data_IF_887253255144
#
_entry.id   IF_887253255144
#
_cell.length_a   1.000
_cell.length_b   1.000
_cell.length_c   1.000
_cell.angle_alpha   90.00
_cell.angle_beta   90.00
_cell.angle_gamma   90.00
#
_symmetry.space_group_name_H-M   'P 1'
#
loop_
_entity.id
_entity.type
_entity.pdbx_description
1 polymer ?
#
# COMPACT_ATOMS: atom_id res chain seq x y z
N UNK A 1 50.20 12.82 -6.58
CA UNK A 1 49.36 12.30 -7.92
C UNK A 1 48.36 10.82 -7.68
N UNK A 2 47.25 11.32 -6.88
CA UNK A 2 46.44 10.33 -7.80
C UNK A 2 44.54 11.22 -7.65
N UNK A 3 43.48 11.19 -8.13
CA UNK A 3 42.44 12.25 -8.70
C UNK A 3 41.65 11.73 -7.42
N UNK A 4 41.09 13.67 -7.15
CA UNK A 4 39.96 13.67 -6.81
C UNK A 4 38.27 13.21 -7.57
N UNK A 5 37.47 12.26 -7.62
CA UNK A 5 36.15 11.89 -7.66
C UNK A 5 35.11 12.77 -7.51
N UNK A 6 34.89 13.71 -7.78
CA UNK A 6 33.77 14.36 -7.41
C UNK A 6 32.67 13.70 -7.40
N UNK A 7 31.59 13.14 -6.31
CA UNK A 7 30.42 12.93 -6.74
C UNK A 7 29.46 14.08 -6.30
N UNK A 8 28.90 14.84 -6.89
CA UNK A 8 27.89 15.71 -6.88
C UNK A 8 26.51 15.54 -6.33
N UNK A 9 26.40 16.01 -5.02
CA UNK A 9 25.70 15.77 -4.23
C UNK A 9 24.43 16.93 -4.25
N UNK A 10 22.99 17.05 -4.88
CA UNK A 10 22.46 18.20 -5.24
C UNK A 10 21.69 18.58 -3.91
N UNK A 11 22.01 20.14 -3.95
CA UNK A 11 21.75 21.07 -3.52
C UNK A 11 20.42 20.91 -2.64
N UNK A 12 20.05 21.10 -1.52
CA UNK A 12 18.25 21.12 -0.72
C UNK A 12 17.99 22.30 -1.56
N UNK A 13 16.52 22.12 -2.37
CA UNK A 13 15.76 22.88 -2.35
C UNK A 13 15.74 23.61 -2.08
N UNK A 14 15.91 25.27 -2.30
CA UNK A 14 15.55 26.41 -2.03
C UNK A 14 14.07 26.12 -2.27
N UNK A 15 13.21 26.61 -1.04
CA UNK A 15 11.50 27.23 -1.16
C UNK A 15 11.60 29.00 -1.33
N UNK A 16 11.72 29.47 -2.89
CA UNK A 16 10.98 30.59 -2.85
C UNK A 16 9.70 30.66 -2.74
N UNK A 17 9.47 31.54 -1.90
CA UNK A 17 8.32 31.87 -1.20
C UNK A 17 7.54 32.62 -2.35
N UNK A 18 6.98 32.30 -3.20
CA UNK A 18 5.94 33.18 -4.26
C UNK A 18 4.99 34.30 -3.63
N UNK A 19 5.14 35.43 -3.63
CA UNK A 19 4.16 36.13 -3.80
C UNK A 19 2.96 36.44 -4.84
N UNK A 20 2.44 35.70 -4.68
CA UNK A 20 1.16 36.36 -5.88
C UNK A 20 -0.47 36.59 -5.32
N UNK A 21 -0.53 37.22 -5.60
CA UNK A 21 -1.80 38.34 -4.41
C UNK A 21 -3.09 37.87 -5.63
N UNK A 22 -4.25 37.41 -4.90
CA UNK A 22 -5.55 37.62 -5.76
C UNK A 22 -6.56 38.07 -4.88
N UNK A 23 -6.59 39.10 -5.49
CA UNK A 23 -8.12 40.07 -4.64
C UNK A 23 -9.10 39.61 -6.03
N UNK A 24 -10.89 39.63 -5.47
CA UNK A 24 -11.40 38.84 -5.53
C UNK A 24 -12.53 39.24 -7.06
N UNK A 25 -13.01 38.33 -7.80
CA UNK A 25 -14.64 38.57 -8.18
C UNK A 25 -14.96 37.26 -9.22
N UNK A 26 -15.84 36.41 -8.36
CA UNK A 26 -16.86 36.12 -9.71
C UNK A 26 -17.84 35.13 -8.78
N UNK A 27 -18.72 35.92 -9.02
CA UNK A 27 -19.81 34.82 -8.02
C UNK A 27 -20.38 33.78 -8.73
N UNK A 28 -19.94 32.67 -8.20
CA UNK A 28 -20.70 31.22 -8.48
C UNK A 28 -21.95 30.88 -7.95
N UNK A 29 -22.75 30.94 -8.96
CA UNK A 29 -23.86 30.58 -9.11
C UNK A 29 -23.86 29.10 -8.54
N UNK A 30 -24.52 29.07 -6.79
CA UNK A 30 -24.15 27.67 -6.61
C UNK A 30 -25.49 26.92 -6.90
N UNK A 31 -24.96 26.13 -7.74
CA UNK A 31 -26.39 24.81 -8.67
C UNK A 31 -26.51 23.84 -7.09
N UNK A 32 -28.25 23.69 -7.21
CA UNK A 32 -28.25 22.83 -6.06
C UNK A 32 -27.28 21.66 -6.51
N UNK A 33 -26.99 20.92 -5.29
CA UNK A 33 -26.56 19.44 -4.90
C UNK A 33 -27.67 18.67 -5.19
N UNK A 34 -27.29 18.11 -6.46
CA UNK A 34 -28.56 16.67 -6.49
C UNK A 34 -27.88 15.94 -5.94
N UNK A 35 -28.34 15.86 -4.56
CA UNK A 35 -28.35 14.30 -3.63
C UNK A 35 -28.52 13.16 -4.21
N UNK A 36 -27.84 12.48 -5.22
CA UNK A 36 -27.89 11.25 -6.16
C UNK A 36 -28.65 10.25 -5.00
N UNK A 37 -29.67 10.06 -4.91
CA UNK A 37 -30.04 8.91 -3.77
C UNK A 37 -29.49 7.96 -4.56
N UNK A 38 -28.72 7.47 -3.65
CA UNK A 38 -28.16 5.83 -3.63
C UNK A 38 -28.86 5.11 -3.55
N UNK A 39 -28.84 4.32 -4.33
CA UNK A 39 -30.04 3.12 -4.72
C UNK A 39 -29.42 1.81 -3.44
N UNK A 40 -30.58 1.55 -2.68
CA UNK A 40 -30.14 0.93 -1.20
C UNK A 40 -29.71 -0.49 -1.06
N UNK A 41 -29.09 -0.96 -2.86
CA UNK A 41 -28.26 -2.40 -2.87
C UNK A 41 -27.10 -1.74 -3.52
N UNK A 42 -26.02 -0.90 -3.52
CA UNK A 42 -24.96 -0.95 -3.66
C UNK A 42 -23.74 -0.66 -2.56
N UNK A 43 -24.64 -0.28 -1.49
CA UNK A 43 -23.40 -0.12 -0.12
C UNK A 43 -23.38 -1.28 0.08
N UNK A 44 -23.89 -2.49 0.39
CA UNK A 44 -23.80 -3.77 1.21
C UNK A 44 -22.90 -5.07 -0.08
N UNK A 45 -22.41 -4.14 -1.36
CA UNK A 45 -21.66 -5.19 -2.03
C UNK A 45 -20.33 -4.25 -1.44
N UNK A 46 -20.38 -2.55 -2.10
CA UNK A 46 -19.02 -2.06 -1.22
C UNK A 46 -18.56 -2.32 -0.18
N UNK A 47 -19.40 -2.57 1.17
CA UNK A 47 -19.20 -2.46 2.32
C UNK A 47 -18.45 -4.30 2.60
N UNK A 48 -18.93 -5.07 2.20
CA UNK A 48 -17.73 -6.78 1.97
C UNK A 48 -16.49 -6.25 1.35
N UNK A 49 -16.52 -5.94 -0.02
CA UNK A 49 -15.31 -5.24 -0.64
C UNK A 49 -13.98 -4.27 0.13
N UNK A 50 -14.82 -3.38 0.81
CA UNK A 50 -13.82 -2.43 1.86
C UNK A 50 -13.61 -2.87 3.01
N UNK A 51 -14.47 -3.89 3.74
CA UNK A 51 -13.85 -4.71 4.92
C UNK A 51 -12.63 -5.82 4.58
N UNK A 52 -12.81 -6.46 2.46
CA UNK A 52 -11.47 -7.34 2.20
C UNK A 52 -10.71 -6.73 2.12
N UNK A 53 -10.33 -5.64 1.74
CA UNK A 53 -9.42 -4.89 1.40
C UNK A 53 -8.45 -4.24 2.75
N UNK A 54 -9.10 -3.64 3.84
CA UNK A 54 -9.10 -2.95 5.05
C UNK A 54 -8.28 -4.14 6.01
N UNK A 55 -9.31 -5.52 5.88
CA UNK A 55 -8.79 -6.53 6.97
C UNK A 55 -7.99 -7.37 6.43
N UNK A 56 -7.98 -7.19 4.77
CA UNK A 56 -7.02 -8.62 4.70
C UNK A 56 -6.19 -7.89 3.35
N UNK A 57 -4.51 -7.28 4.26
CA UNK A 57 -3.74 -6.56 3.90
C UNK A 57 -2.85 -7.39 2.70
N UNK A 58 -2.49 -6.72 1.57
CA UNK A 58 -1.44 -7.83 0.71
C UNK A 58 -0.30 -7.90 1.65
N UNK A 59 0.06 -9.41 1.88
CA UNK A 59 1.27 -9.70 2.58
C UNK A 59 2.70 -9.77 1.36
N UNK A 60 3.55 -8.70 2.04
CA UNK A 60 4.94 -8.84 1.82
C UNK A 60 5.23 -9.96 1.52
N UNK A 61 6.68 -10.35 0.43
CA UNK A 61 7.05 -10.98 -0.22
C UNK A 61 8.24 -11.31 1.26
N UNK A 62 8.68 -10.32 2.29
CA UNK A 62 9.60 -10.97 3.16
C UNK A 62 8.57 -11.81 3.89
N UNK A 63 7.53 -11.05 5.04
CA UNK A 63 6.46 -12.14 5.28
C UNK A 63 6.13 -13.28 4.59
N UNK A 64 6.30 -13.39 3.50
CA UNK A 64 5.85 -14.78 3.35
C UNK A 64 7.13 -15.62 3.06
N UNK A 65 8.07 -15.07 2.62
CA UNK A 65 9.32 -16.17 3.35
C UNK A 65 10.09 -16.69 4.30
N UNK A 66 9.93 -15.24 5.21
CA UNK A 66 10.26 -15.57 7.35
C UNK A 66 8.79 -16.52 7.34
N UNK A 67 7.98 -16.88 6.86
CA UNK A 67 6.84 -17.87 7.32
C UNK A 67 7.50 -19.82 6.81
N UNK A 68 8.33 -20.01 5.88
CA UNK A 68 8.84 -20.96 5.78
C UNK A 68 10.34 -20.61 6.42
N UNK A 69 11.30 -20.02 6.37
CA UNK A 69 12.36 -19.71 7.14
C UNK A 69 12.34 -20.56 8.71
N UNK A 70 10.96 -19.75 8.90
CA UNK A 70 10.98 -20.13 10.96
C UNK A 70 10.21 -21.44 11.01
N UNK A 71 9.96 -22.35 9.88
CA UNK A 71 9.02 -23.96 10.43
C UNK A 71 10.25 -24.51 10.29
N UNK A 72 10.51 -24.89 11.45
CA UNK A 72 11.20 -26.29 11.94
C UNK A 72 10.55 -27.47 12.11
N UNK A 73 10.92 -29.16 11.64
CA UNK A 73 10.72 -30.34 11.58
C UNK A 73 10.24 -30.49 13.19
N UNK A 74 9.48 -30.99 13.68
CA UNK A 74 8.64 -31.02 14.99
C UNK A 74 9.02 -32.57 15.11
N UNK A 75 9.02 -32.60 16.46
CA UNK A 75 9.48 -34.07 16.56
C UNK A 75 8.64 -35.22 16.48
N UNK A 76 9.10 -36.55 16.46
CA UNK A 76 7.72 -37.23 15.95
C UNK A 76 7.77 -36.89 14.93
N UNK A 77 7.61 -36.00 13.68
CA UNK A 77 6.74 -35.69 12.46
C UNK A 77 7.83 -36.15 11.39
N UNK A 78 6.95 -36.69 10.45
CA UNK A 78 7.42 -37.40 9.69
C UNK A 78 8.04 -36.41 7.93
N UNK A 79 9.13 -36.89 7.53
CA UNK A 79 10.10 -35.99 6.86
C UNK A 79 9.13 -35.41 5.18
N UNK A 80 8.13 -36.55 5.19
CA UNK A 80 7.17 -36.10 3.81
C UNK A 80 6.24 -35.48 4.22
N UNK A 81 5.62 -35.47 5.86
CA UNK A 81 4.48 -34.43 6.18
C UNK A 81 5.22 -33.20 6.21
N UNK A 82 6.10 -32.93 6.71
CA UNK A 82 6.90 -31.73 6.64
C UNK A 82 7.40 -30.70 5.23
N UNK A 83 8.08 -31.87 4.15
CA UNK A 83 7.69 -31.10 2.90
C UNK A 83 6.74 -30.93 2.42
N UNK A 84 5.54 -31.40 2.56
CA UNK A 84 4.33 -31.19 2.28
C UNK A 84 3.63 -29.86 2.55
N UNK A 85 4.08 -29.73 4.11
CA UNK A 85 3.35 -28.25 4.88
C UNK A 85 4.30 -27.27 4.49
N UNK A 86 5.66 -27.49 3.96
CA UNK A 86 6.59 -26.82 3.22
C UNK A 86 6.07 -25.73 1.64
N UNK A 87 5.59 -27.39 1.22
CA UNK A 87 4.83 -27.02 -0.11
C UNK A 87 3.99 -26.25 -0.26
N UNK A 88 3.24 -26.33 0.77
CA UNK A 88 1.78 -25.42 1.06
C UNK A 88 1.78 -24.35 1.03
N UNK A 89 3.25 -23.67 1.93
CA UNK A 89 3.45 -22.17 2.69
C UNK A 89 4.19 -21.36 1.41
N UNK A 90 4.46 -21.86 0.54
CA UNK A 90 5.11 -21.43 -0.89
C UNK A 90 4.38 -21.58 -2.48
N UNK A 91 3.65 -22.11 -1.98
CA UNK A 91 2.49 -22.18 -3.05
C UNK A 91 1.19 -21.24 -3.48
N UNK A 92 1.79 -19.59 -3.28
CA UNK A 92 0.97 -18.57 -2.89
C UNK A 92 1.21 -17.56 -4.74
#
# INVERSE_FOLDING_TARGET
>A
MSPEYGTAYPAPCRVTRLSNGYEPSSSQTVEPRKHRTEVPGQKTYEVKRLLKEHYSPRSSVIAERCKSDRRVQQEGQSVEGFIVELKHLVRK
#
